data_IF_798062773605
#
_entry.id   IF_798062773605
#
_cell.length_a   1.000
_cell.length_b   1.000
_cell.length_c   1.000
_cell.angle_alpha   90.00
_cell.angle_beta   90.00
_cell.angle_gamma   90.00
#
_symmetry.space_group_name_H-M   'P 1'
#
loop_
_entity.id
_entity.type
_entity.pdbx_description
1 polymer ?
#
# COMPACT_ATOMS: atom_id res chain seq x y z
N UNK A 1 26.01 -4.14 15.14
CA UNK A 1 24.97 -3.49 14.22
C UNK A 1 24.13 -4.47 13.92
N UNK A 2 22.98 -4.62 14.87
CA UNK A 2 21.75 -5.84 14.36
C UNK A 2 20.62 -4.98 13.74
N UNK A 3 20.66 -4.95 12.14
CA UNK A 3 19.65 -4.14 12.31
C UNK A 3 18.26 -5.06 11.44
N UNK A 4 18.66 -6.34 11.24
CA UNK A 4 18.45 -7.40 10.50
C UNK A 4 17.31 -8.72 11.36
N UNK A 5 17.50 -9.09 12.29
CA UNK A 5 16.73 -10.46 13.12
C UNK A 5 15.03 -9.88 13.33
N UNK A 6 14.95 -8.33 13.01
CA UNK A 6 13.41 -8.32 13.39
C UNK A 6 12.58 -7.71 12.66
N UNK A 7 12.71 -7.23 11.25
CA UNK A 7 12.33 -7.09 9.95
C UNK A 7 12.23 -7.88 9.20
N UNK A 8 10.81 -8.47 8.85
CA UNK A 8 10.77 -9.53 7.67
C UNK A 8 10.50 -9.46 6.42
N UNK A 9 10.36 -8.00 5.99
CA UNK A 9 10.27 -7.57 4.60
C UNK A 9 10.67 -5.66 4.70
N UNK A 10 11.32 -5.54 3.56
CA UNK A 10 11.73 -4.32 3.37
C UNK A 10 10.79 -3.74 2.15
N UNK A 11 9.72 -2.70 2.28
CA UNK A 11 8.73 -2.41 1.36
C UNK A 11 9.42 -1.13 0.32
N UNK A 12 10.11 -0.66 0.74
CA UNK A 12 10.62 0.78 0.36
C UNK A 12 11.74 1.57 0.43
N UNK A 13 12.42 2.12 0.24
CA UNK A 13 13.40 3.44 0.40
C UNK A 13 12.90 4.82 0.36
N UNK A 14 13.17 6.07 0.73
CA UNK A 14 13.37 7.22 0.40
C UNK A 14 13.85 7.36 -0.48
N UNK A 15 13.39 8.44 -1.23
CA UNK A 15 14.51 9.10 -2.74
C UNK A 15 16.23 9.60 -2.44
N UNK A 16 16.38 9.55 -1.21
CA UNK A 16 17.60 10.02 -0.44
C UNK A 16 18.47 9.10 -0.22
N UNK A 17 17.66 7.39 -0.07
CA UNK A 17 18.30 6.31 1.25
C UNK A 17 17.99 6.94 2.00
N UNK A 18 17.81 7.85 2.78
CA UNK A 18 18.05 8.34 4.37
C UNK A 18 17.25 7.46 5.28
N UNK A 19 15.95 6.81 4.63
CA UNK A 19 15.05 6.29 5.31
C UNK A 19 14.43 5.00 4.25
N UNK A 20 14.10 4.12 5.52
CA UNK A 20 13.41 3.09 4.97
C UNK A 20 11.77 2.54 5.36
N UNK A 21 11.05 2.36 4.44
CA UNK A 21 9.53 1.65 5.23
C UNK A 21 9.93 -0.17 5.38
N UNK A 22 9.76 -0.64 6.55
CA UNK A 22 9.76 -1.84 6.82
C UNK A 22 8.98 -2.59 7.27
N UNK A 23 8.48 -4.07 7.70
CA UNK A 23 7.61 -4.69 8.04
C UNK A 23 7.73 -5.95 9.28
N UNK A 24 7.72 -5.53 10.57
CA UNK A 24 7.95 -6.35 10.99
C UNK A 24 6.43 -7.58 11.45
N UNK A 25 6.43 -8.79 11.43
CA UNK A 25 5.70 -9.53 11.66
C UNK A 25 5.09 -10.42 12.63
N UNK A 26 5.87 -9.42 13.84
CA UNK A 26 5.96 -9.75 15.72
C UNK A 26 6.06 -11.11 15.82
N UNK A 27 6.67 -11.94 15.51
CA UNK A 27 6.84 -13.42 15.32
C UNK A 27 7.46 -13.35 17.11
N UNK A 28 8.43 -13.02 17.48
CA UNK A 28 8.17 -12.89 18.83
C UNK A 28 7.35 -12.45 19.67
N UNK A 29 6.60 -11.06 19.49
CA UNK A 29 5.19 -10.99 20.46
C UNK A 29 4.59 -11.41 20.24
N UNK A 30 3.92 -12.54 21.81
CA UNK A 30 2.70 -13.22 21.90
C UNK A 30 1.34 -12.07 21.16
N UNK A 31 1.54 -11.02 21.76
CA UNK A 31 0.04 -9.72 21.56
C UNK A 31 -0.15 -9.77 20.22
N UNK A 32 1.08 -9.62 19.31
CA UNK A 32 0.64 -8.82 17.95
C UNK A 32 1.16 -10.14 16.96
N UNK A 33 1.35 -11.26 17.39
CA UNK A 33 1.94 -12.86 16.28
C UNK A 33 1.20 -12.44 15.56
N UNK A 34 -0.20 -12.27 15.28
CA UNK A 34 -1.12 -12.53 13.66
C UNK A 34 -1.23 -10.98 12.91
N UNK A 35 -0.37 -9.85 14.00
CA UNK A 35 -0.41 -8.76 13.08
C UNK A 35 1.00 -8.31 12.60
N UNK A 36 0.51 -7.18 11.48
CA UNK A 36 1.99 -6.72 10.47
C UNK A 36 2.05 -5.52 11.27
N UNK A 37 3.01 -4.45 11.44
CA UNK A 37 3.56 -3.45 11.57
C UNK A 37 4.41 -3.04 10.78
N UNK A 38 4.17 -2.09 10.58
CA UNK A 38 4.66 -1.26 9.59
C UNK A 38 5.77 -0.21 10.19
N UNK A 39 7.02 -0.35 9.82
CA UNK A 39 8.02 0.91 10.77
C UNK A 39 8.62 2.09 9.77
N UNK A 40 8.91 2.86 10.22
CA UNK A 40 9.68 3.90 9.42
C UNK A 40 11.06 3.38 10.44
N UNK A 41 12.68 3.72 9.99
CA UNK A 41 13.46 3.37 10.26
C UNK A 41 14.25 4.46 9.12
N UNK A 42 15.35 5.02 10.07
CA UNK A 42 16.52 6.33 8.86
C UNK A 42 17.53 5.81 9.62
N UNK A 43 18.75 5.97 8.86
CA UNK A 43 20.21 6.34 8.77
C UNK A 43 20.57 6.63 10.38
N UNK A 44 20.07 7.41 11.33
CA UNK A 44 19.76 7.89 12.28
C UNK A 44 20.26 6.72 13.29
N UNK A 45 19.48 5.63 12.96
CA UNK A 45 19.10 4.79 14.21
C UNK A 45 17.67 4.71 14.54
N UNK A 46 16.92 5.96 14.32
CA UNK A 46 15.52 6.04 14.56
C UNK A 46 14.45 4.77 14.09
N UNK A 47 13.88 4.07 15.00
CA UNK A 47 12.85 3.62 14.22
C UNK A 47 11.71 3.66 15.17
N UNK A 48 10.49 3.97 14.34
CA UNK A 48 9.53 3.89 14.54
C UNK A 48 7.93 3.10 14.07
N UNK A 49 7.29 2.31 15.15
CA UNK A 49 5.89 2.02 14.39
C UNK A 49 5.16 3.14 14.14
N UNK A 50 4.69 2.72 12.82
CA UNK A 50 3.66 3.59 12.22
C UNK A 50 2.13 2.64 12.01
N UNK A 51 2.20 2.09 11.45
CA UNK A 51 0.70 1.55 11.63
C UNK A 51 0.69 -0.38 12.16
N UNK A 52 -0.17 -0.84 12.79
CA UNK A 52 -0.45 -2.12 12.79
C UNK A 52 -1.47 -2.55 12.10
N UNK A 53 -1.81 -3.47 11.56
CA UNK A 53 -3.03 -4.43 10.59
C UNK A 53 -2.81 -5.62 11.31
N UNK A 54 -4.06 -5.98 11.02
CA UNK A 54 -4.37 -7.54 11.15
C UNK A 54 -4.32 -8.48 9.58
N UNK A 55 -4.74 -7.29 8.86
CA UNK A 55 -4.19 -7.37 7.45
C UNK A 55 -2.94 -7.91 6.91
N UNK A 56 -2.67 -7.24 5.54
CA UNK A 56 -1.58 -6.87 4.85
C UNK A 56 -1.00 -5.83 5.01
N UNK A 57 0.62 -5.46 4.30
CA UNK A 57 1.34 -3.99 4.12
C UNK A 57 1.60 -4.80 2.60
N UNK A 58 1.06 -4.25 1.49
CA UNK A 58 1.26 -4.84 0.67
C UNK A 58 2.70 -4.40 -0.43
N UNK A 59 2.24 -2.18 0.16
CA UNK A 59 3.12 -1.78 -0.81
C UNK A 59 3.49 -0.38 -0.03
N UNK A 60 4.45 0.11 0.05
CA UNK A 60 4.33 1.97 0.23
C UNK A 60 5.45 2.46 -0.52
N UNK A 61 4.96 3.79 -0.51
CA UNK A 61 6.40 4.67 -1.28
C UNK A 61 6.44 6.17 -0.69
N UNK A 62 7.20 6.55 -0.34
CA UNK A 62 7.85 7.98 0.09
C UNK A 62 7.65 8.95 -1.24
N UNK A 63 6.91 9.85 -0.65
CA UNK A 63 6.47 11.29 -1.46
C UNK A 63 8.12 11.89 -0.49
N UNK A 64 7.93 12.95 -2.25
CA UNK A 64 8.99 13.86 -2.65
C UNK A 64 9.68 14.39 -1.24
N UNK A 65 9.54 14.82 -0.35
CA UNK A 65 9.95 15.46 1.23
C UNK A 65 10.28 14.39 1.79
N UNK A 66 10.51 13.32 1.86
CA UNK A 66 10.31 11.86 2.97
C UNK A 66 9.71 12.30 3.73
N UNK A 67 9.15 13.38 4.02
CA UNK A 67 8.02 13.41 5.46
C UNK A 67 6.69 12.47 5.02
N UNK A 68 6.25 11.94 4.19
CA UNK A 68 5.21 11.70 4.05
C UNK A 68 5.46 10.30 3.23
N UNK A 69 4.62 9.15 3.99
CA UNK A 69 4.69 7.61 3.32
C UNK A 69 3.19 7.27 2.91
N UNK A 70 2.91 7.32 1.45
CA UNK A 70 1.50 6.97 1.26
C UNK A 70 1.80 4.88 0.66
N UNK A 71 0.68 4.39 1.62
CA UNK A 71 1.01 2.62 1.46
C UNK A 71 -0.49 2.15 0.98
N UNK A 72 -0.60 1.00 0.53
CA UNK A 72 -1.50 0.12 0.25
C UNK A 72 -1.61 -0.59 1.32
N UNK A 73 -2.70 -0.99 2.14
CA UNK A 73 -2.70 -1.50 3.08
C UNK A 73 -4.12 -2.31 3.22
N UNK A 74 -4.13 -3.74 3.83
CA UNK A 74 -5.16 -4.39 4.06
C UNK A 74 -5.87 -4.25 5.47
N UNK A 75 -7.02 -4.74 5.56
CA UNK A 75 -7.57 -5.01 7.12
C UNK A 75 -8.23 -6.21 6.63
N UNK A 76 -8.25 -7.54 7.94
CA UNK A 76 -9.26 -8.19 7.92
C UNK A 76 -10.65 -8.03 8.25
N UNK A 77 -11.08 -8.52 7.17
CA UNK A 77 -12.82 -8.44 7.56
C UNK A 77 -13.32 -9.22 8.74
N UNK A 78 -13.83 -8.93 9.44
CA UNK A 78 -15.19 -10.50 10.56
C UNK A 78 -15.69 -10.96 9.89
N UNK A 79 -15.61 -12.14 9.76
CA UNK A 79 -16.11 -13.25 9.22
C UNK A 79 -15.70 -14.94 9.09
N UNK A 80 -16.23 -15.80 8.75
CA UNK A 80 -15.99 -16.95 8.83
C UNK A 80 -14.51 -17.55 7.64
N UNK A 81 -15.24 -16.70 6.50
CA UNK A 81 -14.40 -16.49 5.33
C UNK A 81 -13.41 -15.51 5.86
N UNK A 82 -12.03 -15.78 5.29
CA UNK A 82 -10.85 -14.89 5.06
C UNK A 82 -10.49 -14.15 4.05
N UNK A 83 -11.12 -12.46 4.31
CA UNK A 83 -11.25 -11.77 3.49
C UNK A 83 -10.65 -10.31 3.68
N UNK A 84 -9.58 -9.62 2.94
CA UNK A 84 -9.06 -8.55 2.99
C UNK A 84 -9.54 -7.50 2.67
N UNK A 85 -9.75 -6.35 3.18
CA UNK A 85 -10.46 -5.78 2.52
C UNK A 85 -8.83 -4.13 2.30
N UNK A 86 -9.33 -3.68 0.98
CA UNK A 86 -7.73 -3.00 0.52
C UNK A 86 -8.28 -1.77 1.11
N UNK A 87 -7.35 -0.49 1.02
CA UNK A 87 -7.17 0.67 1.08
C UNK A 87 -6.13 1.27 1.43
N UNK A 88 -6.17 3.00 0.51
CA UNK A 88 -5.20 3.83 0.45
C UNK A 88 -4.67 4.24 1.43
N UNK A 89 -3.71 4.73 2.52
CA UNK A 89 -3.50 5.44 3.52
C UNK A 89 -2.25 6.59 3.24
N UNK A 90 -2.40 7.87 3.57
CA UNK A 90 -1.13 8.69 4.11
C UNK A 90 -0.80 8.72 5.32
N UNK A 91 0.33 8.51 5.29
CA UNK A 91 1.11 8.76 6.72
C UNK A 91 2.22 9.79 6.96
N UNK A 92 2.01 10.54 8.05
CA UNK A 92 3.23 11.04 8.50
C UNK A 92 4.11 10.80 9.32
N UNK A 93 5.64 10.33 8.98
CA UNK A 93 6.30 9.49 9.81
C UNK A 93 7.04 10.20 10.33
N UNK A 94 6.68 11.74 10.95
CA UNK A 94 7.52 12.59 11.89
C UNK A 94 6.14 12.78 12.95
N UNK A 95 4.74 12.88 12.68
CA UNK A 95 3.96 12.84 13.84
C UNK A 95 3.30 11.29 14.16
N UNK A 96 3.14 10.46 13.03
CA UNK A 96 3.08 9.08 13.14
C UNK A 96 1.42 8.82 13.09
N UNK A 97 0.79 10.08 12.36
CA UNK A 97 -0.54 10.23 12.14
C UNK A 97 -0.95 9.29 10.38
N UNK A 98 -1.99 8.84 10.91
CA UNK A 98 -2.42 8.15 9.39
C UNK A 98 -3.67 8.75 8.90
N UNK A 99 -3.77 8.78 7.43
CA UNK A 99 -4.92 9.73 7.26
C UNK A 99 -5.45 8.10 6.21
N UNK A 100 -6.61 7.92 6.12
CA UNK A 100 -7.07 6.94 5.32
C UNK A 100 -7.28 8.25 3.76
N UNK A 101 -7.16 7.55 2.90
CA UNK A 101 -7.34 8.30 1.29
C UNK A 101 -9.14 7.68 0.96
N UNK A 102 -8.82 6.39 0.41
CA UNK A 102 -9.91 5.47 -0.23
C UNK A 102 -9.62 3.86 0.15
N UNK A 103 -10.90 3.42 0.40
CA UNK A 103 -11.27 2.29 0.60
C UNK A 103 -11.86 1.54 -0.99
N UNK A 104 -11.23 -0.18 -0.67
CA UNK A 104 -11.49 -0.35 -2.47
C UNK A 104 -12.37 -1.74 -1.91
N UNK A 105 -13.68 -1.46 -2.58
CA UNK A 105 -14.52 -2.65 -2.83
C UNK A 105 -14.37 -3.77 -3.47
N UNK A 106 -14.03 -5.31 -3.44
CA UNK A 106 -13.69 -6.14 -4.23
C UNK A 106 -12.41 -6.02 -5.51
N UNK A 107 -11.29 -5.12 -4.87
CA UNK A 107 -10.02 -5.77 -5.87
C UNK A 107 -9.53 -6.63 -4.72
N UNK A 108 -8.88 -7.27 -5.76
CA UNK A 108 -7.75 -8.45 -5.93
C UNK A 108 -6.53 -7.77 -6.39
N UNK A 109 -5.48 -8.05 -6.11
CA UNK A 109 -4.01 -7.55 -6.34
C UNK A 109 -4.12 -6.17 -7.28
N UNK A 110 -4.34 -5.22 -6.49
CA UNK A 110 -3.80 -4.10 -6.59
C UNK A 110 -2.72 -3.76 -6.53
N UNK A 111 -2.82 -2.67 -7.30
CA UNK A 111 -0.53 -2.40 -7.76
C UNK A 111 -0.86 -0.80 -7.35
N UNK A 112 0.10 -0.01 -6.67
CA UNK A 112 -0.12 0.95 -6.85
C UNK A 112 1.67 1.96 -7.37
N UNK A 113 1.66 2.98 -7.77
CA UNK A 113 3.09 3.39 -7.85
C UNK A 113 2.32 5.11 -7.54
N UNK A 114 3.31 5.97 -7.00
CA UNK A 114 3.39 7.47 -6.47
C UNK A 114 3.92 8.14 -7.90
N UNK A 115 3.57 9.04 -8.41
CA UNK A 115 3.78 10.25 -9.17
C UNK A 115 4.93 10.65 -8.93
N UNK A 116 6.10 11.25 -9.55
CA UNK A 116 7.72 11.34 -9.57
C UNK A 116 7.90 12.71 -8.66
N UNK A 117 6.61 13.61 -8.84
CA UNK A 117 6.38 14.66 -7.97
C UNK A 117 5.94 14.72 -6.49
N UNK A 118 5.03 13.42 -6.25
CA UNK A 118 4.12 13.10 -5.28
C UNK A 118 3.13 13.61 -5.24
N UNK A 119 2.20 14.08 -6.20
CA UNK A 119 1.15 14.88 -5.68
C UNK A 119 -0.20 13.54 -6.23
N UNK A 120 0.12 12.68 -7.39
CA UNK A 120 -1.02 11.62 -7.14
C UNK A 120 -0.19 10.11 -6.86
N UNK A 121 -1.05 9.34 -6.41
CA UNK A 121 -1.26 7.61 -7.00
C UNK A 121 -1.67 7.02 -7.87
N UNK A 122 -1.20 6.26 -8.93
CA UNK A 122 -1.60 5.70 -10.04
C UNK A 122 -1.85 4.21 -9.44
N UNK A 123 -3.16 3.83 -9.40
CA UNK A 123 -3.46 2.55 -8.80
C UNK A 123 -4.06 1.06 -10.42
N UNK A 124 -4.44 0.71 -10.02
CA UNK A 124 -5.72 -0.45 -10.74
C UNK A 124 -6.66 -1.02 -10.16
N UNK A 125 -7.85 -1.08 -11.19
CA UNK A 125 -8.77 -2.10 -10.83
C UNK A 125 -8.58 -3.39 -11.56
N UNK A 126 -8.74 -4.50 -11.04
CA UNK A 126 -8.95 -5.35 -12.02
C UNK A 126 -10.13 -6.39 -11.74
N UNK A 127 -11.04 -6.90 -12.55
CA UNK A 127 -11.95 -7.58 -12.19
C UNK A 127 -11.87 -9.05 -12.83
N UNK A 128 -11.80 -9.67 -12.31
CA UNK A 128 -11.67 -11.62 -11.99
C UNK A 128 -13.02 -12.02 -12.36
N UNK A 129 -12.46 -12.93 -13.70
CA UNK A 129 -13.94 -13.56 -13.67
C UNK A 129 -13.63 -15.56 -13.94
N UNK A 130 -14.30 -15.82 -12.89
CA UNK A 130 -13.99 -17.12 -12.42
C UNK A 130 -14.53 -18.32 -13.65
N UNK A 131 -15.38 -17.94 -15.00
CA UNK A 131 -15.62 -18.39 -15.77
C UNK A 131 -14.87 -18.24 -17.08
N UNK A 132 -14.27 -17.29 -16.71
CA UNK A 132 -12.80 -17.08 -17.81
C UNK A 132 -11.71 -18.24 -17.72
N UNK A 133 -11.17 -18.86 -18.89
CA UNK A 133 -10.80 -19.97 -18.44
C UNK A 133 -8.60 -19.62 -18.26
N UNK A 134 -8.39 -19.76 -17.21
CA UNK A 134 -7.07 -19.85 -16.61
C UNK A 134 -5.65 -19.57 -17.80
N UNK A 135 -5.92 -19.97 -19.11
CA UNK A 135 -5.54 -20.09 -20.06
C UNK A 135 -5.39 -18.66 -20.52
N UNK A 136 -5.85 -17.55 -19.89
CA UNK A 136 -5.74 -15.89 -21.03
C UNK A 136 -4.91 -15.61 -20.70
N UNK A 137 -4.31 -14.67 -21.28
CA UNK A 137 -2.86 -14.08 -22.05
C UNK A 137 -2.42 -13.09 -20.66
N UNK A 138 -3.64 -12.18 -19.60
CA UNK A 138 -3.48 -11.27 -18.70
C UNK A 138 -3.90 -12.14 -17.24
N UNK A 139 -3.12 -12.53 -16.25
CA UNK A 139 -3.61 -13.20 -15.06
C UNK A 139 -3.21 -11.97 -14.02
N UNK A 140 -3.54 -12.85 -12.97
CA UNK A 140 -3.26 -12.10 -11.57
C UNK A 140 -2.00 -12.43 -11.37
N UNK A 141 -1.27 -12.17 -10.25
CA UNK A 141 -0.32 -12.92 -9.26
C UNK A 141 -0.37 -14.26 -9.07
N UNK A 142 -1.72 -14.10 -8.47
CA UNK A 142 -2.50 -15.67 -8.23
C UNK A 142 -2.24 -16.40 -9.18
N UNK A 143 -2.57 -16.19 -10.57
CA UNK A 143 -2.92 -16.87 -11.60
C UNK A 143 -4.67 -16.94 -11.86
N UNK A 144 -5.17 -16.18 -11.44
CA UNK A 144 -6.46 -15.70 -12.16
C UNK A 144 -6.72 -15.08 -13.14
N UNK A 145 -7.65 -15.54 -14.09
CA UNK A 145 -7.89 -14.67 -15.36
C UNK A 145 -8.47 -13.22 -14.84
N UNK A 146 -7.61 -12.28 -15.85
CA UNK A 146 -8.44 -11.14 -15.72
C UNK A 146 -9.21 -10.70 -16.93
N UNK A 147 -10.40 -10.37 -16.13
CA UNK A 147 -11.10 -10.34 -17.64
C UNK A 147 -11.69 -8.75 -17.82
N UNK A 148 -11.33 -7.64 -17.17
CA UNK A 148 -11.18 -6.15 -17.23
C UNK A 148 -10.44 -5.35 -16.55
N UNK A 149 -9.99 -4.22 -16.89
CA UNK A 149 -9.19 -3.35 -16.35
C UNK A 149 -8.91 -1.86 -15.82
N UNK A 150 -9.40 -1.36 -15.31
CA UNK A 150 -8.98 0.13 -15.15
C UNK A 150 -7.91 0.80 -14.41
N UNK A 151 -7.43 1.89 -15.01
CA UNK A 151 -6.71 2.80 -14.00
C UNK A 151 -6.83 3.88 -13.62
N UNK A 152 -6.79 4.59 -12.04
CA UNK A 152 -7.06 4.66 -11.65
C UNK A 152 -6.20 6.07 -11.11
N UNK A 153 -6.62 7.41 -11.00
CA UNK A 153 -5.51 8.47 -10.31
C UNK A 153 -6.56 8.90 -9.03
N UNK A 154 -5.39 8.56 -8.42
CA UNK A 154 -6.03 9.02 -6.56
C UNK A 154 -5.10 10.66 -6.18
N UNK A 155 -5.63 11.27 -6.18
CA UNK A 155 -5.26 12.78 -5.58
C UNK A 155 -5.13 13.04 -3.80
N UNK A 156 -4.17 12.90 -3.20
CA UNK A 156 -4.27 12.92 -1.73
C UNK A 156 -4.67 14.15 -1.65
N UNK A 157 -5.23 14.46 -0.04
CA UNK A 157 -5.23 15.85 0.18
C UNK A 157 -4.33 16.38 0.60
N UNK A 158 -4.22 17.91 0.32
CA UNK A 158 -2.78 18.51 0.75
C UNK A 158 -2.77 19.00 2.14
N UNK A 159 -4.43 18.80 2.71
CA UNK A 159 -4.09 19.23 4.74
C UNK A 159 -5.04 17.65 4.83
N UNK A 160 -5.00 16.53 5.26
CA UNK A 160 -5.62 15.78 5.89
C UNK A 160 -6.26 16.20 6.99
N UNK A 161 -5.52 16.71 7.72
CA UNK A 161 -5.53 17.12 9.50
C UNK A 161 -7.19 17.97 9.32
N UNK A 162 -7.26 18.70 8.46
CA UNK A 162 -8.39 19.69 8.16
C UNK A 162 -9.21 18.46 7.79
N UNK A 163 -9.23 17.87 7.79
CA UNK A 163 -10.44 16.61 7.07
C UNK A 163 -10.81 16.85 5.69
N UNK A 164 -9.98 17.33 4.70
CA UNK A 164 -10.08 17.41 3.33
C UNK A 164 -9.99 16.00 2.90
N UNK A 165 -10.81 15.10 1.88
CA UNK A 165 -11.08 14.12 1.32
C UNK A 165 -10.29 14.41 0.03
N UNK A 166 -9.63 12.79 -0.42
CA UNK A 166 -8.81 12.41 -1.67
C UNK A 166 -9.84 12.67 -3.13
N UNK A 167 -9.58 12.65 -3.76
CA UNK A 167 -10.11 13.04 -4.76
C UNK A 167 -9.81 11.88 -6.27
N UNK A 168 -10.55 11.25 -6.37
CA UNK A 168 -10.62 9.78 -7.37
C UNK A 168 -11.20 10.23 -8.81
N UNK A 169 -9.96 9.93 -9.61
CA UNK A 169 -10.06 10.02 -11.11
C UNK A 169 -10.37 8.66 -12.11
N UNK A 170 -11.26 8.42 -12.47
CA UNK A 170 -10.98 7.32 -13.65
C UNK A 170 -10.74 7.68 -15.02
N UNK A 171 -9.40 7.19 -15.47
CA UNK A 171 -7.99 7.21 -16.77
C UNK A 171 -9.15 6.72 -17.67
N UNK A 172 -9.11 7.36 -18.84
CA UNK A 172 -9.74 6.52 -20.40
C UNK A 172 -8.95 5.69 -20.87
N UNK A 173 -8.24 4.88 -19.99
CA UNK A 173 -7.04 3.90 -20.78
C UNK A 173 -7.38 2.66 -19.69
N UNK A 174 -6.98 2.04 -20.62
CA UNK A 174 -6.96 0.20 -20.08
C UNK A 174 -5.98 -0.25 -19.55
N UNK A 175 -5.47 -0.80 -18.43
CA UNK A 175 -4.41 -1.01 -17.88
C UNK A 175 -4.31 -2.14 -16.26
N UNK A 176 -3.16 -2.41 -16.17
CA UNK A 176 -2.88 -3.42 -14.99
C UNK A 176 -1.43 -3.50 -15.06
N UNK A 177 -1.18 -3.13 -13.71
CA UNK A 177 0.52 -2.97 -13.03
C UNK A 177 0.86 -1.34 -13.91
N UNK A 178 0.20 -0.45 -13.21
CA UNK A 178 0.63 0.48 -13.71
C UNK A 178 2.09 1.25 -12.60
N UNK A 179 2.71 1.76 -13.54
CA UNK A 179 3.88 2.47 -12.82
C UNK A 179 4.29 4.32 -14.13
N UNK A 180 4.38 5.16 -13.23
CA UNK A 180 4.93 6.15 -13.66
C UNK A 180 6.54 6.10 -14.55
N UNK A 181 6.47 6.97 -15.22
CA UNK A 181 7.97 7.33 -15.92
C UNK A 181 8.74 7.77 -14.95
N UNK A 182 10.07 7.55 -15.21
CA UNK A 182 10.94 7.81 -14.11
C UNK A 182 11.47 9.29 -14.72
#
# INVERSE_FOLDING_TARGET
MDFLPKFGQLLTFSSDGSAAALVNFNTEDAQKRFQRTLFFVNNLGVQKELVDTDGSIVSCEFGRNNQTLYCLLTKLLPGDEYIEEPYFVQINVNSGEVFPLLKLQDYRDTQMSLSPDGLALLFDQVIIDPETPADSRLNTDTGEAIADSQLWLLIPPLRPELGQQAELKALSLMGFRPLWAP
#
